data_IF_994560066749
#
_entry.id   IF_994560066749
#
_cell.length_a   1.000
_cell.length_b   1.000
_cell.length_c   1.000
_cell.angle_alpha   90.00
_cell.angle_beta   90.00
_cell.angle_gamma   90.00
#
_symmetry.space_group_name_H-M   'P 1'
#
loop_
_entity.id
_entity.type
_entity.pdbx_description
1 polymer ?
#
# COMPACT_ATOMS: atom_id res chain seq x y z
N UNK A 1 5.25 -5.05 49.85
CA UNK A 1 6.34 -4.48 48.88
C UNK A 1 6.49 -5.37 47.48
N UNK A 2 6.66 -6.58 47.53
CA UNK A 2 6.72 -7.10 45.61
C UNK A 2 5.78 -7.39 45.18
N UNK A 3 4.90 -7.40 45.53
CA UNK A 3 3.31 -7.71 44.32
C UNK A 3 3.11 -6.21 43.94
N UNK A 4 3.26 -4.59 44.67
CA UNK A 4 2.71 -3.76 43.72
C UNK A 4 4.17 -3.42 42.94
N UNK A 5 5.91 -3.90 42.76
CA UNK A 5 6.34 -3.54 42.27
C UNK A 5 6.13 -4.21 40.65
N UNK A 6 5.45 -5.68 40.84
CA UNK A 6 4.87 -6.41 39.42
C UNK A 6 3.82 -5.96 38.88
N UNK A 7 3.21 -5.23 39.67
CA UNK A 7 1.71 -4.61 38.87
C UNK A 7 2.20 -3.40 38.11
N UNK A 8 3.15 -2.48 38.96
CA UNK A 8 3.85 -1.35 37.87
C UNK A 8 4.57 -1.78 36.92
N UNK A 9 5.23 -2.77 36.67
CA UNK A 9 6.42 -3.51 35.73
C UNK A 9 5.40 -3.83 34.69
N UNK A 10 4.18 -4.44 35.28
CA UNK A 10 3.66 -4.75 34.16
C UNK A 10 2.51 -3.99 33.56
N UNK A 11 1.93 -2.86 34.45
CA UNK A 11 1.51 -1.77 33.78
C UNK A 11 2.30 -0.77 32.98
N UNK A 12 3.61 -0.63 33.30
CA UNK A 12 4.73 0.37 32.18
C UNK A 12 4.43 -1.07 30.71
N UNK A 13 5.02 -2.19 30.63
CA UNK A 13 5.15 -2.97 29.87
C UNK A 13 4.12 -2.96 28.79
N UNK A 14 3.10 -2.54 29.46
CA UNK A 14 1.91 -2.94 28.71
C UNK A 14 1.10 -1.51 27.67
N UNK A 15 1.63 -0.23 28.24
CA UNK A 15 1.47 0.98 27.99
C UNK A 15 2.68 1.16 26.96
N UNK A 16 3.86 0.60 27.02
CA UNK A 16 4.69 0.53 25.90
C UNK A 16 4.40 -0.11 24.78
N UNK A 17 3.96 -1.31 24.75
CA UNK A 17 3.54 -2.53 23.93
C UNK A 17 2.20 -1.95 23.32
N UNK A 18 1.16 -1.12 23.69
CA UNK A 18 0.39 -0.17 22.86
C UNK A 18 0.75 1.02 22.24
N UNK A 19 1.98 1.72 22.75
CA UNK A 19 2.49 2.73 22.20
C UNK A 19 3.20 2.63 21.09
N UNK A 20 3.78 1.30 21.04
CA UNK A 20 5.17 0.55 20.38
C UNK A 20 4.28 0.00 19.09
N UNK A 21 2.89 -0.74 19.32
CA UNK A 21 2.44 -1.17 18.17
C UNK A 21 1.58 -0.36 17.26
N UNK A 22 2.51 0.20 16.86
CA UNK A 22 2.33 0.86 14.95
C UNK A 22 2.54 -0.36 14.51
N UNK A 23 1.41 -0.36 13.60
CA UNK A 23 1.47 -1.79 12.36
C UNK A 23 2.36 -1.05 11.63
N UNK A 24 3.50 -1.83 11.14
CA UNK A 24 4.32 -2.00 10.46
C UNK A 24 4.06 -1.73 9.46
N UNK A 25 3.60 -0.69 8.54
CA UNK A 25 3.36 -0.52 7.10
C UNK A 25 4.62 -0.36 6.68
N UNK A 26 4.84 -1.90 6.54
CA UNK A 26 5.40 -2.42 5.39
C UNK A 26 5.54 -1.52 4.25
N UNK A 27 6.48 -0.74 4.00
CA UNK A 27 6.55 -0.07 3.10
C UNK A 27 7.01 -0.79 1.72
N UNK A 28 6.34 -0.79 0.64
CA UNK A 28 6.42 -0.95 -0.33
C UNK A 28 7.67 -1.46 -0.66
N UNK A 29 8.74 -2.24 -0.74
CA UNK A 29 10.12 -2.52 -1.04
C UNK A 29 10.69 -1.89 -2.39
N UNK A 30 11.62 -1.49 -2.34
CA UNK A 30 12.41 -1.15 -3.75
C UNK A 30 11.30 -1.81 -4.88
N UNK A 31 10.36 -1.64 -5.49
CA UNK A 31 9.71 -1.89 -6.76
C UNK A 31 10.21 -0.68 -7.89
N UNK A 32 10.48 -1.51 -8.85
CA UNK A 32 10.69 -0.60 -9.93
C UNK A 32 9.29 -0.46 -10.79
N UNK A 33 8.60 -1.86 -11.18
CA UNK A 33 7.25 -1.57 -11.87
C UNK A 33 6.12 -2.63 -11.16
N UNK A 34 5.07 -1.86 -11.41
CA UNK A 34 4.01 -2.99 -11.31
C UNK A 34 2.86 -3.68 -11.98
N UNK A 35 2.44 -4.73 -12.50
CA UNK A 35 1.16 -4.99 -13.28
C UNK A 35 -0.30 -4.01 -12.54
N UNK A 36 -0.94 -3.18 -13.60
CA UNK A 36 -2.08 -3.56 -13.61
C UNK A 36 -2.95 -4.51 -13.95
N UNK A 37 -3.95 -4.67 -13.50
CA UNK A 37 -5.01 -6.02 -13.80
C UNK A 37 -6.54 -5.61 -13.36
N UNK A 38 -7.51 -6.17 -14.09
CA UNK A 38 -8.63 -6.49 -13.99
C UNK A 38 -9.57 -6.98 -14.83
N UNK A 39 -10.52 -7.42 -14.53
CA UNK A 39 -11.31 -8.94 -15.14
C UNK A 39 -11.61 -8.57 -16.94
N UNK A 40 -11.00 -7.62 -17.50
CA UNK A 40 -11.37 -6.82 -18.82
C UNK A 40 -10.34 -6.51 -19.48
N UNK A 41 -9.01 -6.68 -18.46
CA UNK A 41 -7.60 -6.07 -19.35
C UNK A 41 -6.52 -5.81 -18.13
N UNK A 42 -5.44 -5.41 -18.59
CA UNK A 42 -4.26 -4.88 -17.89
C UNK A 42 -3.47 -4.37 -18.35
N UNK A 43 -1.80 -3.78 -17.70
CA UNK A 43 -1.25 -2.81 -18.20
C UNK A 43 0.01 -2.90 -16.91
N UNK A 44 0.60 -1.97 -17.08
CA UNK A 44 1.76 -1.49 -16.16
C UNK A 44 1.94 -0.42 -15.97
N UNK A 45 2.47 -0.21 -14.24
CA UNK A 45 2.87 0.89 -13.70
C UNK A 45 4.18 1.10 -13.11
N UNK A 46 5.05 2.47 -13.41
CA UNK A 46 6.22 2.48 -13.00
C UNK A 46 6.20 3.22 -11.51
N UNK A 47 7.09 2.11 -10.44
CA UNK A 47 7.22 3.24 -8.99
C UNK A 47 7.56 4.30 -8.69
N UNK A 48 7.55 5.61 -8.78
CA UNK A 48 7.83 7.03 -8.87
C UNK A 48 8.63 7.21 -7.27
N UNK A 49 7.94 6.11 -6.50
CA UNK A 49 8.82 6.49 -4.73
C UNK A 49 7.29 6.53 -3.92
N UNK A 50 7.49 6.37 -2.35
CA UNK A 50 6.70 6.88 -1.70
C UNK A 50 4.97 6.19 -2.21
N UNK A 51 4.89 4.92 -2.46
CA UNK A 51 3.89 4.46 -2.71
C UNK A 51 3.23 4.82 -4.10
N UNK A 52 3.85 5.56 -4.63
CA UNK A 52 2.92 6.40 -6.11
C UNK A 52 3.92 6.01 -7.17
N UNK A 53 2.83 5.41 -7.72
CA UNK A 53 2.93 4.73 -9.24
C UNK A 53 2.20 5.74 -10.52
N UNK A 54 3.13 5.47 -11.76
CA UNK A 54 2.53 6.09 -12.89
C UNK A 54 2.31 5.49 -14.13
N UNK A 55 1.14 5.50 -14.55
CA UNK A 55 0.72 4.61 -15.78
C UNK A 55 0.20 5.02 -16.75
N UNK A 56 -0.21 4.90 -17.99
CA UNK A 56 -1.34 5.40 -18.63
C UNK A 56 -2.53 6.01 -18.67
N UNK A 57 -3.81 6.93 -18.92
CA UNK A 57 -4.59 7.00 -18.61
C UNK A 57 -5.45 6.14 -19.41
N UNK A 58 -5.27 5.48 -20.57
CA UNK A 58 -5.96 4.48 -21.46
C UNK A 58 -6.31 3.31 -20.15
N UNK A 59 -5.03 2.85 -19.61
CA UNK A 59 -4.90 1.75 -19.07
C UNK A 59 -5.90 1.65 -17.26
N UNK A 60 -5.67 2.77 -17.01
CA UNK A 60 -6.73 3.55 -15.41
C UNK A 60 -8.13 3.79 -16.03
N UNK A 61 -8.77 4.04 -17.36
CA UNK A 61 -9.71 4.42 -18.10
C UNK A 61 -10.37 5.43 -17.10
N UNK A 62 -11.68 5.03 -16.22
CA UNK A 62 -12.43 5.86 -15.64
C UNK A 62 -12.67 5.12 -14.45
N UNK A 63 -11.86 4.17 -13.99
CA UNK A 63 -11.71 3.32 -12.77
C UNK A 63 -10.82 4.62 -11.24
N UNK A 64 -11.66 4.70 -10.33
CA UNK A 64 -10.85 5.07 -9.02
C UNK A 64 -10.13 4.60 -8.23
N UNK A 65 -10.07 3.24 -8.47
CA UNK A 65 -9.36 2.36 -8.46
C UNK A 65 -8.62 1.37 -9.29
N UNK A 66 -7.40 1.11 -8.75
CA UNK A 66 -6.87 -0.48 -9.86
C UNK A 66 -5.75 -1.11 -9.12
N UNK A 67 -6.36 -2.87 -9.13
CA UNK A 67 -5.26 -3.95 -8.30
C UNK A 67 -4.01 -3.66 -9.29
N UNK A 68 -2.67 -3.85 -8.15
CA UNK A 68 -1.52 -3.66 -8.65
C UNK A 68 -0.78 -5.01 -8.18
N UNK A 69 -0.38 -5.80 -9.04
CA UNK A 69 0.53 -6.87 -8.93
C UNK A 69 1.85 -6.46 -8.85
N UNK A 70 2.25 -6.69 -7.59
CA UNK A 70 3.87 -6.31 -7.23
C UNK A 70 4.89 -7.38 -7.80
N UNK A 71 6.45 -7.10 -7.99
CA UNK A 71 6.92 -7.98 -8.31
C UNK A 71 7.54 -8.72 -7.76
N UNK A 72 7.24 -9.28 -6.30
CA UNK A 72 7.12 -10.44 -5.34
C UNK A 72 6.11 -11.13 -5.06
N UNK A 73 4.71 -11.31 -5.84
CA UNK A 73 3.75 -11.26 -6.43
C UNK A 73 2.43 -11.12 -5.52
N UNK A 74 2.77 -10.46 -4.49
CA UNK A 74 1.83 -9.93 -3.77
C UNK A 74 1.12 -8.80 -4.31
N UNK A 75 -0.79 -8.94 -4.05
CA UNK A 75 -1.64 -7.81 -5.04
C UNK A 75 -2.12 -7.37 -4.01
N UNK A 76 -2.74 -5.59 -4.31
CA UNK A 76 -2.83 -4.45 -3.53
C UNK A 76 -3.80 -3.80 -4.18
N UNK A 77 -4.77 -3.04 -3.87
CA UNK A 77 -4.81 -2.01 -4.09
C UNK A 77 -4.66 -0.21 -4.40
N UNK A 78 -5.03 -0.04 -5.53
CA UNK A 78 -4.48 1.62 -5.41
C UNK A 78 -5.36 2.73 -5.85
N UNK A 79 -5.38 3.67 -5.50
CA UNK A 79 -6.27 4.63 -5.55
C UNK A 79 -5.67 5.60 -6.93
N UNK A 80 -6.64 5.91 -8.00
CA UNK A 80 -6.46 6.78 -9.01
C UNK A 80 -6.60 7.95 -8.60
N UNK A 81 -5.35 8.96 -8.21
CA UNK A 81 -5.30 10.11 -7.78
C UNK A 81 -5.63 10.87 -8.92
N UNK A 82 -5.30 11.06 -9.54
CA UNK A 82 -5.18 11.85 -11.06
C UNK A 82 -5.10 11.35 -12.62
N UNK A 83 -5.80 11.48 -13.22
CA UNK A 83 -5.58 11.15 -14.83
C UNK A 83 -5.85 12.35 -16.10
N UNK A 84 -5.08 12.23 -16.94
CA UNK A 84 -5.00 13.22 -17.96
C UNK A 84 -5.04 12.57 -19.29
N UNK A 85 -6.38 12.43 -20.04
CA UNK A 85 -6.59 11.84 -21.30
C UNK A 85 -5.66 12.27 -22.84
N UNK A 86 -5.27 13.75 -22.62
CA UNK A 86 -4.47 14.75 -23.13
C UNK A 86 -3.08 14.06 -23.91
N UNK A 87 -2.80 13.87 -22.47
CA UNK A 87 -1.24 13.18 -22.36
C UNK A 87 -1.10 11.68 -22.20
N UNK A 88 -2.00 11.08 -21.92
CA UNK A 88 -2.03 9.65 -21.62
C UNK A 88 -1.34 9.12 -20.08
N UNK A 89 -0.98 10.18 -19.46
CA UNK A 89 -0.67 9.71 -17.92
C UNK A 89 -1.41 9.83 -16.73
N UNK A 90 -2.01 9.02 -15.92
CA UNK A 90 -2.21 8.73 -14.29
C UNK A 90 -1.24 8.37 -13.40
N UNK A 91 -1.88 9.35 -11.91
CA UNK A 91 -1.07 8.83 -10.94
C UNK A 91 -1.72 8.41 -9.94
N UNK A 92 -1.25 7.01 -9.40
CA UNK A 92 -1.78 6.22 -8.61
C UNK A 92 -1.23 6.11 -7.32
N UNK A 93 -1.84 5.86 -5.99
CA UNK A 93 -1.05 5.88 -4.83
C UNK A 93 -1.63 3.98 -4.12
N UNK A 94 -0.44 3.76 -3.96
CA UNK A 94 -0.64 2.28 -3.56
C UNK A 94 -1.35 2.54 -2.19
N UNK A 95 -2.41 1.82 -1.91
CA UNK A 95 -2.76 1.28 -0.40
C UNK A 95 -1.82 1.48 0.58
N UNK A 96 -2.11 0.74 1.68
CA UNK A 96 -0.97 -0.33 2.39
C UNK A 96 -0.78 -2.01 1.74
N UNK A 97 0.17 -2.37 2.08
CA UNK A 97 0.31 -3.52 1.81
C UNK A 97 -0.36 -4.67 2.66
N UNK A 98 -1.66 -4.83 2.39
CA UNK A 98 -2.86 -5.93 2.49
C UNK A 98 -2.61 -6.82 1.34
N UNK A 99 -2.34 -7.70 1.51
CA UNK A 99 -3.13 -8.76 0.59
C UNK A 99 -4.78 -8.58 -0.02
N UNK A 100 -5.00 -8.75 -1.07
CA UNK A 100 -6.39 -8.50 -1.83
C UNK A 100 -6.86 -9.90 -1.46
N UNK A 101 -6.14 -10.90 -1.05
CA UNK A 101 -6.85 -12.52 -0.69
C UNK A 101 -7.05 -12.89 0.32
N UNK A 102 -7.03 -11.50 1.35
CA UNK A 102 -6.51 -11.99 2.75
C UNK A 102 -8.17 -11.61 3.46
#
# INVERSE_FOLDING_TARGET
MRFCKIVVAATVAALLALAYWQPFAEEIRAESVAKIFDDKGHGSAVYIGNGYFVSAAHVVGQASEVNLLLTDGRKIKGDVLWSNTGYDIALIKSGPLRNVDA
#
